data_IF_913287370303
#
_entry.id   IF_913287370303
#
_cell.length_a   1.000
_cell.length_b   1.000
_cell.length_c   1.000
_cell.angle_alpha   90.00
_cell.angle_beta   90.00
_cell.angle_gamma   90.00
#
_symmetry.space_group_name_H-M   'P 1'
#
loop_
_entity.id
_entity.type
_entity.pdbx_description
1 polymer ?
#
# COMPACT_ATOMS: atom_id res chain seq x y z
N UNK A 1 12.28 8.96 9.98
CA UNK A 1 11.21 7.96 9.98
C UNK A 1 12.08 7.05 8.87
N UNK A 2 12.26 5.91 9.11
CA UNK A 2 12.86 5.03 8.06
C UNK A 2 12.10 4.45 6.62
N UNK A 3 12.85 5.33 5.65
CA UNK A 3 12.23 5.24 4.57
C UNK A 3 11.88 3.59 3.75
N UNK A 4 11.11 2.92 4.45
CA UNK A 4 11.10 1.38 4.36
C UNK A 4 10.08 1.14 2.90
N UNK A 5 10.76 1.14 1.83
CA UNK A 5 10.08 0.61 0.35
C UNK A 5 9.31 -0.29 0.47
N UNK A 6 8.19 -0.80 0.50
CA UNK A 6 7.42 -2.40 0.33
C UNK A 6 6.92 -2.19 -1.63
N UNK A 7 7.56 -3.69 -1.70
CA UNK A 7 7.28 -3.87 -3.55
C UNK A 7 5.72 -4.48 -3.60
N UNK A 8 4.80 -3.90 -3.96
CA UNK A 8 3.24 -4.10 -4.67
C UNK A 8 3.67 -5.34 -5.36
N UNK A 9 3.20 -6.87 -5.15
CA UNK A 9 3.16 -7.87 -6.18
C UNK A 9 1.31 -8.02 -6.55
N UNK A 10 0.53 -7.52 -5.50
CA UNK A 10 -0.93 -8.32 -5.37
C UNK A 10 -1.73 -6.75 -4.63
N UNK A 11 -2.86 -6.86 -4.71
CA UNK A 11 -3.51 -5.70 -4.21
C UNK A 11 -3.56 -5.84 -2.69
N UNK A 12 -3.80 -7.13 -2.60
CA UNK A 12 -3.84 -7.28 -0.74
C UNK A 12 -2.92 -6.80 -0.08
N UNK A 13 -1.65 -6.99 -0.72
CA UNK A 13 -0.07 -6.19 -0.13
C UNK A 13 -0.60 -4.49 0.00
N UNK A 14 -1.40 -4.01 -0.90
CA UNK A 14 -1.54 -2.11 -0.37
C UNK A 14 -2.59 -2.70 0.69
N UNK A 15 -3.64 -3.12 0.57
CA UNK A 15 -4.15 -3.23 2.25
C UNK A 15 -3.95 -3.11 3.03
N UNK A 16 -2.89 -3.60 3.17
CA UNK A 16 -1.92 -4.53 4.71
C UNK A 16 -0.75 -3.04 4.47
N UNK A 17 -0.13 -2.36 3.57
CA UNK A 17 0.36 -1.41 3.76
C UNK A 17 -0.37 0.48 4.43
N UNK A 18 -1.45 0.39 4.15
CA UNK A 18 -2.09 1.27 4.20
C UNK A 18 -2.88 1.33 5.54
N UNK A 19 -3.11 -0.22 6.24
CA UNK A 19 -3.57 -0.45 7.45
C UNK A 19 -2.92 -0.11 8.16
N UNK A 20 -1.44 -0.61 8.42
CA UNK A 20 -0.22 -0.58 9.11
C UNK A 20 0.04 1.31 8.94
N UNK A 21 0.32 2.38 8.00
CA UNK A 21 0.39 3.28 7.77
C UNK A 21 -0.55 4.00 8.68
N UNK A 22 -1.70 3.41 8.94
CA UNK A 22 -2.87 4.64 9.69
C UNK A 22 -2.83 4.00 11.20
N UNK A 23 -2.36 2.53 11.45
CA UNK A 23 -1.80 2.38 13.05
C UNK A 23 -0.63 3.23 13.07
N UNK A 24 0.60 3.00 12.61
CA UNK A 24 1.68 3.81 12.51
C UNK A 24 1.39 5.25 12.82
N UNK A 25 0.55 5.86 12.40
CA UNK A 25 -0.33 7.26 12.67
C UNK A 25 -0.55 7.06 14.11
N UNK A 26 -0.77 5.95 14.58
CA UNK A 26 -1.98 5.84 15.69
C UNK A 26 -3.65 6.68 15.27
N UNK A 27 -4.23 5.96 14.56
CA UNK A 27 -5.36 7.02 13.77
C UNK A 27 -6.40 5.55 13.72
N UNK A 28 -7.86 5.70 14.71
CA UNK A 28 -8.57 4.23 14.24
C UNK A 28 -8.97 4.70 12.72
N UNK A 29 -9.69 3.63 12.14
CA UNK A 29 -10.72 4.08 11.12
C UNK A 29 -11.57 5.06 10.78
N UNK A 30 -12.02 5.73 11.80
CA UNK A 30 -13.25 6.26 11.83
C UNK A 30 -12.20 7.98 11.90
N UNK A 31 -10.87 8.47 12.51
CA UNK A 31 -9.99 9.47 12.31
C UNK A 31 -9.80 9.42 10.93
N UNK A 32 -9.16 8.31 10.05
CA UNK A 32 -8.65 8.21 8.52
C UNK A 32 -10.04 8.68 7.98
N UNK A 33 -10.84 8.10 8.17
CA UNK A 33 -12.33 8.04 7.61
C UNK A 33 -12.42 9.75 7.37
N UNK A 34 -12.51 10.64 8.81
CA UNK A 34 -12.36 12.15 8.41
C UNK A 34 -11.52 13.01 7.71
N UNK A 35 -10.29 12.71 7.76
CA UNK A 35 -9.53 13.10 6.78
C UNK A 35 -9.99 12.83 5.71
N UNK A 36 -9.94 11.74 5.09
CA UNK A 36 -10.20 11.48 3.52
C UNK A 36 -11.88 12.15 3.30
N UNK A 37 -12.71 12.48 4.02
CA UNK A 37 -14.33 12.72 3.71
C UNK A 37 -14.96 11.31 3.51
N UNK A 38 -14.67 10.56 4.14
CA UNK A 38 -15.41 9.34 4.28
C UNK A 38 -16.03 8.57 4.95
N UNK A 39 -17.22 7.46 4.95
CA UNK A 39 -17.38 7.42 6.40
C UNK A 39 -16.25 5.91 6.58
N UNK A 40 -16.64 5.96 8.18
CA UNK A 40 -15.40 4.52 8.74
C UNK A 40 -15.55 3.57 8.39
N UNK A 41 -16.54 3.15 7.63
CA UNK A 41 -17.38 1.98 7.00
C UNK A 41 -16.96 1.12 5.48
N UNK A 42 -16.51 2.97 4.94
CA UNK A 42 -15.78 2.71 3.84
C UNK A 42 -14.40 2.24 3.75
N UNK A 43 -13.79 3.23 4.74
CA UNK A 43 -12.62 3.26 5.07
C UNK A 43 -12.01 1.59 5.46
N UNK A 44 -12.55 0.99 6.34
CA UNK A 44 -12.96 -0.55 6.83
C UNK A 44 -12.90 -1.45 5.55
N UNK A 45 -14.35 -0.93 4.45
CA UNK A 45 -14.15 -2.19 3.77
C UNK A 45 -13.16 -1.58 2.51
N UNK A 46 -12.54 -0.74 2.04
CA UNK A 46 -11.19 -0.24 1.57
C UNK A 46 -9.93 -0.80 1.84
N UNK A 47 -9.68 -1.22 3.36
CA UNK A 47 -8.66 -1.62 3.88
C UNK A 47 -8.60 -3.22 3.98
N UNK A 48 -9.80 -3.95 3.80
CA UNK A 48 -9.72 -5.09 3.24
C UNK A 48 -10.15 -5.56 1.64
N UNK A 49 -10.37 -4.63 0.97
CA UNK A 49 -10.86 -5.04 -0.58
C UNK A 49 -9.68 -3.52 -1.15
N UNK A 50 -8.79 -3.80 -1.59
CA UNK A 50 -8.02 -2.43 -1.94
C UNK A 50 -8.08 -2.46 -3.33
N UNK A 51 -8.26 -3.50 -4.14
CA UNK A 51 -8.50 -3.34 -5.28
C UNK A 51 -9.80 -2.36 -6.29
N UNK A 52 -11.03 -2.23 -4.94
CA UNK A 52 -11.89 -1.10 -5.10
C UNK A 52 -11.19 0.45 -5.48
N UNK A 53 -10.34 0.39 -5.04
CA UNK A 53 -9.82 1.70 -4.57
C UNK A 53 -9.67 2.73 -5.94
N UNK A 54 -10.30 3.32 -6.74
CA UNK A 54 -9.80 4.03 -7.77
C UNK A 54 -8.60 5.06 -7.52
N UNK A 55 -7.62 5.06 -8.92
CA UNK A 55 -6.64 5.24 -8.30
C UNK A 55 -6.50 7.06 -7.66
N UNK A 56 -7.53 7.87 -7.88
CA UNK A 56 -7.95 9.00 -7.29
C UNK A 56 -8.00 8.83 -5.79
N UNK A 57 -8.76 7.69 -5.24
CA UNK A 57 -8.63 7.48 -3.67
C UNK A 57 -7.27 7.00 -3.21
N UNK A 58 -6.40 6.24 -3.97
CA UNK A 58 -5.04 5.71 -3.59
C UNK A 58 -4.59 6.90 -3.21
N UNK A 59 -4.37 8.04 -4.42
CA UNK A 59 -3.24 9.31 -4.02
C UNK A 59 -4.25 10.26 -2.97
N UNK A 60 -5.37 10.14 -2.77
CA UNK A 60 -5.35 11.16 -1.58
C UNK A 60 -5.27 10.41 -0.56
N UNK A 61 -5.59 9.03 -0.19
CA UNK A 61 -5.07 8.06 1.10
C UNK A 61 -3.21 8.27 1.17
N UNK A 62 -2.61 8.16 -0.30
CA UNK A 62 -1.08 8.17 0.16
C UNK A 62 -0.79 10.05 0.54
N UNK A 63 -1.78 11.09 -0.20
CA UNK A 63 -1.28 12.28 0.50
C UNK A 63 -1.51 12.19 2.02
N UNK A 64 -2.94 11.56 2.54
CA UNK A 64 -2.98 11.99 3.95
C UNK A 64 -2.74 11.04 4.58
N UNK A 65 -1.89 10.10 4.51
CA UNK A 65 -0.99 8.49 5.57
C UNK A 65 0.46 9.06 5.40
N UNK A 66 0.84 9.87 4.70
CA UNK A 66 2.08 10.83 4.28
C UNK A 66 3.23 9.37 3.54
N UNK A 67 2.43 8.79 2.41
CA UNK A 67 3.35 7.85 1.94
C UNK A 67 3.07 8.34 0.54
N UNK A 68 4.46 7.88 -0.54
CA UNK A 68 4.60 7.85 -1.99
C UNK A 68 3.95 6.65 -2.82
N UNK A 69 3.73 6.54 -4.24
CA UNK A 69 3.53 5.61 -4.89
C UNK A 69 4.89 6.19 -6.08
N UNK A 70 5.55 4.89 -6.01
CA UNK A 70 6.55 5.15 -7.18
C UNK A 70 6.60 3.25 -7.62
N UNK A 71 6.58 3.66 -9.44
CA UNK A 71 6.44 2.67 -10.26
C UNK A 71 8.24 2.67 -10.95
N UNK A 72 8.19 1.14 -10.68
CA UNK A 72 9.24 1.09 -11.67
C UNK A 72 9.76 -0.65 -11.63
N UNK A 73 10.75 -0.67 -12.63
CA UNK A 73 10.62 -2.14 -13.38
C UNK A 73 10.57 -3.02 -12.13
N UNK A 74 10.24 -4.36 -12.79
CA UNK A 74 10.58 -5.51 -12.27
C UNK A 74 11.96 -6.21 -11.99
N UNK A 75 12.43 -5.82 -10.70
CA UNK A 75 14.19 -6.61 -10.93
C UNK A 75 13.92 -7.88 -11.46
N UNK A 76 14.25 -8.10 -12.26
CA UNK A 76 14.68 -9.78 -13.06
C UNK A 76 16.04 -10.33 -11.98
N UNK A 77 15.40 -11.11 -10.90
CA UNK A 77 16.67 -12.14 -10.89
C UNK A 77 17.40 -13.03 -11.98
N UNK A 78 18.35 -12.76 -12.16
CA UNK A 78 19.13 -13.14 -13.16
C UNK A 78 18.94 -14.86 -12.67
N UNK A 79 18.33 -15.64 -13.44
CA UNK A 79 18.40 -17.11 -12.61
C UNK A 79 19.51 -17.51 -12.81
N UNK A 80 19.84 -17.97 -11.64
CA UNK A 80 21.33 -18.55 -11.26
C UNK A 80 21.37 -19.94 -12.41
N UNK A 81 21.99 -19.55 -13.52
CA UNK A 81 22.33 -20.91 -14.54
C UNK A 81 23.61 -21.26 -14.13
N UNK A 82 23.22 -22.77 -13.25
CA UNK A 82 23.80 -23.56 -13.01
C UNK A 82 24.78 -23.58 -14.15
N UNK A 83 25.70 -23.56 -13.73
CA UNK A 83 27.33 -24.11 -14.61
C UNK A 83 27.61 -25.16 -14.06
N UNK A 84 26.47 -26.42 -14.46
CA UNK A 84 27.39 -27.50 -14.26
C UNK A 84 28.17 -27.64 -15.70
N UNK A 85 29.24 -27.87 -15.19
CA UNK A 85 30.38 -28.27 -16.09
C UNK A 85 30.17 -29.35 -16.07
N UNK A 86 30.89 -29.84 -17.54
CA UNK A 86 30.57 -31.08 -17.76
C UNK A 86 31.68 -31.97 -17.49
#
# INVERSE_FOLDING_TARGET
MQNQKHILNTSGQLGQILQASRKANKWSQAELAKKLGLSQSRVSHLELHPEELSFAQLMSWCAVLGLELSIGMREVRPSQSSKTDW
#
